data_IF_459627862916
#
_entry.id   IF_459627862916
#
_cell.length_a   1.000
_cell.length_b   1.000
_cell.length_c   1.000
_cell.angle_alpha   90.00
_cell.angle_beta   90.00
_cell.angle_gamma   90.00
#
_symmetry.space_group_name_H-M   'P 1'
#
loop_
_entity.id
_entity.type
_entity.pdbx_description
1 polymer ?
#
# COMPACT_ATOMS: atom_id res chain seq x y z
N UNK A 1 44.75 1.62 69.33
CA UNK A 1 44.91 2.68 67.90
C UNK A 1 44.94 1.79 66.44
N UNK A 2 43.83 1.82 65.45
CA UNK A 2 43.65 1.03 64.62
C UNK A 2 42.91 1.97 62.98
N UNK A 3 44.17 1.41 62.12
CA UNK A 3 44.24 2.19 61.31
C UNK A 3 43.52 1.62 60.43
N UNK A 4 42.17 2.38 59.52
CA UNK A 4 41.66 2.35 58.44
C UNK A 4 42.40 1.99 57.13
N UNK A 5 42.54 0.82 56.66
CA UNK A 5 42.85 0.68 55.41
C UNK A 5 41.88 0.80 54.07
N UNK A 6 42.53 2.23 53.48
CA UNK A 6 41.61 2.43 52.24
C UNK A 6 41.79 1.99 51.29
N UNK A 7 40.93 0.86 50.67
CA UNK A 7 41.05 -0.01 49.83
C UNK A 7 40.53 1.25 48.30
N UNK A 8 42.28 1.03 47.86
CA UNK A 8 42.10 1.81 46.67
C UNK A 8 41.88 1.05 45.27
N UNK A 9 40.90 0.53 44.98
CA UNK A 9 39.87 -0.15 43.89
C UNK A 9 39.40 0.69 42.97
N UNK A 10 40.40 0.58 41.85
CA UNK A 10 39.69 1.39 40.28
C UNK A 10 38.44 1.94 40.19
N UNK A 11 38.69 3.29 40.67
CA UNK A 11 37.66 4.54 40.25
C UNK A 11 37.76 4.96 38.91
N UNK A 12 38.95 4.86 38.08
CA UNK A 12 38.80 4.96 37.00
C UNK A 12 38.30 4.15 35.39
N UNK A 13 37.87 2.94 36.31
CA UNK A 13 37.69 1.97 35.24
C UNK A 13 36.29 2.07 34.75
N UNK A 14 34.89 2.58 36.00
CA UNK A 14 33.80 2.77 36.01
C UNK A 14 33.09 3.90 35.74
N UNK A 15 34.29 5.17 35.48
CA UNK A 15 33.72 6.50 34.37
C UNK A 15 34.08 5.93 32.72
N UNK A 16 35.51 5.48 32.47
CA UNK A 16 35.05 5.05 31.52
C UNK A 16 34.28 4.06 31.02
N UNK A 17 33.96 3.01 31.41
CA UNK A 17 32.93 2.16 31.23
C UNK A 17 31.42 3.14 30.92
N UNK A 18 31.30 3.82 31.95
CA UNK A 18 30.02 4.25 31.88
C UNK A 18 29.52 4.91 30.76
N UNK A 19 30.94 5.62 29.94
CA UNK A 19 30.79 7.05 29.25
C UNK A 19 30.74 6.14 28.12
N UNK A 20 31.31 4.82 27.81
CA UNK A 20 31.32 3.71 26.54
C UNK A 20 30.29 3.42 26.22
N UNK A 21 29.17 2.81 27.58
CA UNK A 21 27.83 2.30 27.72
C UNK A 21 27.06 3.07 27.53
N UNK A 22 27.19 4.68 27.61
CA UNK A 22 25.95 5.46 27.28
C UNK A 22 26.42 5.90 26.23
N UNK A 23 27.05 6.29 25.45
CA UNK A 23 28.13 6.09 23.88
C UNK A 23 27.09 4.86 23.08
N UNK A 24 27.29 3.86 23.34
CA UNK A 24 26.86 2.35 23.19
C UNK A 24 25.17 2.63 23.28
N UNK A 25 24.69 3.09 24.14
CA UNK A 25 23.02 3.50 24.06
C UNK A 25 23.03 4.20 23.28
N UNK A 26 23.09 5.39 23.34
CA UNK A 26 22.84 6.33 22.41
C UNK A 26 22.88 6.29 20.79
N UNK A 27 24.40 5.29 20.38
CA UNK A 27 24.04 4.81 19.02
C UNK A 27 22.85 3.65 18.97
N UNK A 28 22.60 3.15 19.72
CA UNK A 28 21.37 2.23 19.81
C UNK A 28 20.14 2.74 19.48
N UNK A 29 19.93 3.61 20.54
CA UNK A 29 18.68 4.44 20.03
C UNK A 29 18.55 5.20 18.63
N UNK A 30 19.65 5.59 17.58
CA UNK A 30 19.51 6.23 16.75
C UNK A 30 19.30 5.22 15.77
N UNK A 31 19.66 4.10 16.27
CA UNK A 31 19.54 3.09 14.87
C UNK A 31 18.10 2.47 14.90
N UNK A 32 17.44 2.50 16.29
CA UNK A 32 16.17 2.03 16.56
C UNK A 32 14.86 3.33 16.21
N UNK A 33 15.32 4.71 16.48
CA UNK A 33 14.53 5.75 15.91
C UNK A 33 14.47 5.40 14.25
N UNK A 34 15.63 4.96 13.62
CA UNK A 34 15.58 4.67 12.40
C UNK A 34 14.48 3.95 11.83
N UNK A 35 14.69 2.66 12.50
CA UNK A 35 13.94 1.68 12.24
C UNK A 35 12.56 1.68 12.25
N UNK A 36 12.66 2.63 13.61
CA UNK A 36 10.96 3.01 13.97
C UNK A 36 9.72 3.78 12.73
N UNK A 37 10.49 5.04 12.33
CA UNK A 37 10.34 5.93 10.98
C UNK A 37 9.97 4.45 9.70
N UNK A 38 11.15 3.59 9.78
CA UNK A 38 11.43 3.27 8.66
C UNK A 38 10.02 2.17 8.42
N UNK A 39 9.78 1.44 9.45
CA UNK A 39 8.65 0.59 9.98
C UNK A 39 7.10 1.12 9.85
N UNK A 40 6.92 2.23 10.26
CA UNK A 40 5.80 3.48 10.16
C UNK A 40 5.61 3.82 8.46
N UNK A 41 6.61 4.43 7.86
CA UNK A 41 6.28 4.06 6.48
C UNK A 41 6.42 2.93 5.99
N UNK A 42 6.60 1.62 5.88
CA UNK A 42 6.06 0.19 5.73
C UNK A 42 4.20 -0.02 5.87
N UNK A 43 4.16 0.51 7.16
CA UNK A 43 2.65 0.46 7.39
C UNK A 43 1.45 1.52 6.90
N UNK A 44 1.99 2.39 6.13
CA UNK A 44 1.33 3.31 5.70
C UNK A 44 1.51 3.04 4.58
N UNK A 45 2.29 2.41 3.65
CA UNK A 45 2.50 2.30 2.37
C UNK A 45 1.43 1.13 1.76
N UNK A 46 1.59 0.01 2.49
CA UNK A 46 1.08 -0.96 2.94
C UNK A 46 -1.03 -0.73 3.23
N UNK A 47 -1.01 -0.14 3.67
CA UNK A 47 -2.61 0.57 4.26
C UNK A 47 -2.92 1.24 3.01
N UNK A 48 -2.28 2.44 2.28
CA UNK A 48 -2.50 2.99 0.86
C UNK A 48 -2.73 1.69 0.15
N UNK A 49 -1.71 0.71 -0.30
CA UNK A 49 -2.24 -0.54 -1.04
C UNK A 49 -3.57 -0.86 -0.71
N UNK A 50 -4.01 -1.43 0.46
CA UNK A 50 -5.14 -1.91 0.52
C UNK A 50 -6.44 -1.19 0.44
N UNK A 51 -6.14 0.06 0.48
CA UNK A 51 -7.61 0.57 0.39
C UNK A 51 -7.48 0.86 -1.37
N UNK A 52 -6.34 1.09 -2.27
CA UNK A 52 -6.55 1.28 -3.75
C UNK A 52 -6.97 -0.12 -4.48
N UNK A 53 -6.52 -1.57 -3.52
CA UNK A 53 -6.80 -2.87 -4.02
C UNK A 53 -8.60 -2.90 -3.91
N UNK A 54 -9.12 -2.26 -2.44
CA UNK A 54 -10.64 -2.64 -2.23
C UNK A 54 -11.64 -1.66 -3.12
N UNK A 55 -10.81 -0.41 -3.30
CA UNK A 55 -11.47 0.46 -4.21
C UNK A 55 -11.05 0.14 -5.80
N UNK A 56 -10.51 -0.59 -5.92
CA UNK A 56 -10.38 -1.11 -7.91
C UNK A 56 -11.51 -2.18 -7.88
N UNK A 57 -11.71 -2.79 -6.91
CA UNK A 57 -12.33 -4.09 -6.50
C UNK A 57 -13.59 -3.40 -6.30
N UNK A 58 -13.83 -2.73 -5.82
CA UNK A 58 -15.39 -2.27 -5.61
C UNK A 58 -15.85 -1.57 -7.32
N UNK A 59 -15.47 -0.82 -7.67
CA UNK A 59 -14.87 -0.57 -9.18
C UNK A 59 -15.33 -1.74 -10.36
N UNK A 60 -14.43 -2.54 -10.18
CA UNK A 60 -14.49 -3.73 -11.09
C UNK A 60 -15.68 -4.61 -10.59
N UNK A 61 -16.43 -4.72 -9.44
CA UNK A 61 -17.99 -5.45 -8.78
C UNK A 61 -18.73 -4.86 -9.91
N UNK A 62 -18.67 -3.24 -9.61
CA UNK A 62 -19.59 -2.75 -10.30
C UNK A 62 -19.50 -2.22 -12.28
N UNK A 63 -18.66 -2.61 -12.42
CA UNK A 63 -18.25 -2.41 -13.75
C UNK A 63 -18.62 -3.86 -14.34
N UNK A 64 -18.74 -4.86 -13.71
CA UNK A 64 -18.66 -6.58 -13.93
C UNK A 64 -20.38 -6.96 -14.30
N UNK A 65 -21.23 -5.85 -13.20
CA UNK A 65 -22.90 -5.97 -13.02
C UNK A 65 -23.25 -5.39 -14.10
N UNK A 66 -22.75 -4.63 -14.52
CA UNK A 66 -23.58 -4.10 -15.90
C UNK A 66 -23.43 -4.74 -17.04
N UNK A 67 -24.76 -4.72 -18.14
CA UNK A 67 -24.71 -5.25 -19.14
C UNK A 67 -23.21 -4.34 -19.76
N UNK A 68 -23.37 -5.38 -21.24
CA UNK A 68 -21.80 -5.03 -21.83
C UNK A 68 -21.04 -3.96 -22.52
N UNK A 69 -22.43 -3.05 -22.75
CA UNK A 69 -22.60 -1.80 -23.54
C UNK A 69 -22.48 -0.90 -22.71
N UNK A 70 -23.64 -0.82 -21.33
CA UNK A 70 -23.06 -0.22 -20.21
C UNK A 70 -22.04 -0.09 -19.67
N UNK A 71 -21.04 -1.36 -19.39
CA UNK A 71 -19.65 -1.15 -18.83
C UNK A 71 -19.34 -0.59 -19.47
N UNK A 72 -18.91 -0.93 -20.81
CA UNK A 72 -18.22 0.44 -21.72
C UNK A 72 -18.02 1.81 -21.55
N UNK A 73 -19.32 2.32 -21.30
CA UNK A 73 -19.51 3.78 -21.25
C UNK A 73 -19.15 4.02 -20.04
N UNK A 74 -19.39 3.50 -18.96
CA UNK A 74 -19.30 3.09 -18.03
C UNK A 74 -17.52 3.46 -17.47
N UNK A 75 -16.96 2.62 -17.99
CA UNK A 75 -15.62 2.58 -18.03
C UNK A 75 -14.47 3.75 -18.69
N UNK A 76 -15.28 3.91 -19.72
CA UNK A 76 -15.17 5.70 -20.68
C UNK A 76 -15.21 6.35 -19.34
N UNK A 77 -16.46 6.65 -18.42
CA UNK A 77 -16.82 7.94 -17.85
C UNK A 77 -15.54 7.78 -16.47
N UNK A 78 -14.99 6.41 -16.04
CA UNK A 78 -14.39 6.09 -14.96
C UNK A 78 -12.85 6.72 -15.22
N UNK A 79 -12.17 6.90 -16.71
CA UNK A 79 -11.26 6.88 -17.12
C UNK A 79 -11.02 8.60 -17.19
N UNK A 80 -10.25 8.98 -16.25
CA UNK A 80 -9.62 10.39 -15.67
C UNK A 80 -10.79 11.03 -14.12
N UNK A 81 -11.59 10.52 -14.03
CA UNK A 81 -12.29 10.62 -12.26
C UNK A 81 -11.32 10.67 -11.21
N UNK A 82 -11.79 11.40 -10.52
CA UNK A 82 -10.96 12.07 -8.91
C UNK A 82 -11.70 10.92 -8.48
N UNK A 83 -10.98 9.28 -7.69
CA UNK A 83 -12.27 8.64 -6.61
C UNK A 83 -12.26 9.26 -5.28
N UNK A 84 -13.54 9.48 -5.06
CA UNK A 84 -13.98 9.91 -3.65
C UNK A 84 -13.47 8.97 -2.51
N UNK A 85 -12.57 9.75 -1.59
CA UNK A 85 -12.11 9.27 -0.53
C UNK A 85 -11.62 8.78 0.37
N UNK A 86 -10.93 7.51 0.47
CA UNK A 86 -9.24 7.66 0.89
C UNK A 86 -8.38 7.03 0.22
N UNK A 87 -8.82 7.24 -1.47
CA UNK A 87 -7.49 7.36 -2.32
C UNK A 87 -7.64 8.42 -3.22
N UNK A 88 -8.34 10.05 -2.53
CA UNK A 88 -8.34 10.87 -3.15
C UNK A 88 -6.98 11.44 -3.23
N UNK A 89 -6.74 12.24 -5.03
CA UNK A 89 -5.70 12.57 -5.42
C UNK A 89 -4.87 11.28 -6.33
N UNK A 90 -5.33 10.06 -6.61
CA UNK A 90 -5.09 9.51 -7.60
C UNK A 90 -5.89 9.61 -8.73
N UNK A 91 -5.69 8.82 -9.80
CA UNK A 91 -6.07 8.94 -11.05
C UNK A 91 -6.30 7.86 -11.80
N UNK A 92 -7.80 7.35 -12.33
CA UNK A 92 -8.25 6.07 -12.45
C UNK A 92 -7.99 5.79 -13.72
N UNK A 93 -7.73 4.91 -14.32
CA UNK A 93 -7.92 4.16 -15.95
C UNK A 93 -7.98 3.11 -16.34
N UNK A 94 -9.22 2.84 -17.05
CA UNK A 94 -10.03 1.58 -17.60
C UNK A 94 -9.62 1.36 -18.75
N UNK A 95 -9.51 0.01 -19.17
CA UNK A 95 -9.17 -0.36 -20.25
C UNK A 95 -9.91 -2.03 -20.36
N UNK A 96 -10.41 -1.90 -22.01
CA UNK A 96 -11.03 -2.61 -22.08
C UNK A 96 -10.93 -3.40 -22.84
N UNK A 97 -10.44 -5.11 -23.40
CA UNK A 97 -10.52 -6.22 -24.31
C UNK A 97 -11.09 -7.33 -24.22
N UNK A 98 -11.44 -7.70 -25.43
CA UNK A 98 -12.09 -8.81 -25.90
C UNK A 98 -10.88 -9.45 -26.01
N UNK A 99 -11.45 -10.93 -25.63
CA UNK A 99 -10.35 -11.80 -25.31
C UNK A 99 -11.33 -12.95 -25.86
N UNK A 100 -10.21 -13.99 -26.05
CA UNK A 100 -11.04 -15.48 -26.57
C UNK A 100 -12.32 -16.28 -25.68
N UNK A 101 -11.81 -15.59 -24.39
CA UNK A 101 -13.12 -16.20 -23.27
C UNK A 101 -13.86 -15.19 -23.05
N UNK A 102 -14.25 -14.32 -23.83
CA UNK A 102 -14.85 -13.24 -23.15
C UNK A 102 -14.05 -11.77 -22.39
N UNK A 103 -14.91 -10.74 -21.69
CA UNK A 103 -14.16 -9.48 -22.19
C UNK A 103 -13.65 -9.51 -20.53
N UNK A 104 -12.03 -8.63 -20.87
CA UNK A 104 -11.36 -8.49 -19.90
C UNK A 104 -11.35 -6.91 -19.51
N UNK A 105 -11.76 -6.71 -18.33
CA UNK A 105 -12.11 -5.19 -17.79
C UNK A 105 -10.48 -5.32 -16.47
N UNK A 106 -9.81 -3.98 -17.25
CA UNK A 106 -8.70 -3.81 -16.46
C UNK A 106 -8.88 -2.54 -16.20
N UNK A 107 -8.87 -2.12 -14.79
CA UNK A 107 -8.85 -0.93 -13.87
C UNK A 107 -7.35 -0.43 -13.66
N UNK A 108 -6.82 0.60 -13.75
CA UNK A 108 -5.63 1.21 -12.88
C UNK A 108 -5.68 2.40 -12.29
N UNK A 109 -5.00 2.41 -10.76
CA UNK A 109 -5.29 3.49 -9.98
C UNK A 109 -3.67 3.83 -9.67
N UNK A 110 -3.72 5.02 -10.75
CA UNK A 110 -2.25 5.85 -10.39
C UNK A 110 -2.00 6.81 -9.83
N UNK A 111 -0.69 7.16 -9.21
CA UNK A 111 -0.50 8.51 -8.10
C UNK A 111 -0.08 9.48 -8.59
N UNK A 112 0.08 11.11 -8.89
CA UNK A 112 0.68 12.13 -9.78
C UNK A 112 1.77 11.48 -9.01
N UNK A 113 2.72 12.44 -10.18
CA UNK A 113 4.25 12.40 -9.68
C UNK A 113 4.65 12.91 -8.37
N UNK A 114 4.26 14.03 -7.93
CA UNK A 114 4.22 14.51 -6.71
C UNK A 114 4.50 13.94 -5.67
N UNK A 115 3.22 12.87 -5.24
CA UNK A 115 3.07 11.60 -4.03
C UNK A 115 4.18 10.31 -4.49
N UNK A 116 4.56 10.03 -5.70
CA UNK A 116 5.38 8.84 -6.02
C UNK A 116 5.91 8.54 -5.23
N UNK A 117 5.79 7.80 -3.96
CA UNK A 117 5.94 6.94 -3.13
C UNK A 117 5.12 5.58 -3.10
N UNK A 118 4.09 6.12 -4.02
CA UNK A 118 2.84 4.76 -3.72
C UNK A 118 2.80 4.02 -5.34
N UNK A 119 3.10 2.86 -5.10
CA UNK A 119 2.99 2.12 -6.41
C UNK A 119 1.59 1.88 -7.07
N UNK A 120 1.56 2.32 -8.10
CA UNK A 120 0.26 2.11 -9.02
C UNK A 120 -0.03 0.69 -9.15
N UNK A 121 -1.62 0.99 -8.89
CA UNK A 121 -2.16 -0.82 -8.41
C UNK A 121 -3.17 -0.82 -9.84
N UNK A 122 -2.93 -2.06 -10.31
CA UNK A 122 -4.09 -2.80 -11.30
C UNK A 122 -4.94 -3.59 -11.29
N UNK A 123 -5.98 -3.83 -11.28
CA UNK A 123 -6.38 -5.05 -11.37
C UNK A 123 -7.38 -5.30 -12.46
N UNK A 124 -7.48 -7.02 -12.70
CA UNK A 124 -8.27 -6.65 -13.98
C UNK A 124 -9.41 -7.75 -13.43
N UNK A 125 -10.80 -8.03 -14.06
CA UNK A 125 -11.55 -9.06 -14.18
C UNK A 125 -12.42 -9.94 -15.10
N UNK A 126 -12.79 -10.66 -15.28
CA UNK A 126 -13.64 -10.98 -16.57
C UNK A 126 -15.56 -10.79 -16.27
N UNK A 127 -15.58 -10.39 -17.62
CA UNK A 127 -17.08 -10.35 -17.89
C UNK A 127 -17.48 -11.10 -19.17
N UNK A 128 -18.23 -12.09 -18.47
CA UNK A 128 -18.59 -13.35 -19.71
C UNK A 128 -20.03 -12.74 -20.07
N UNK A 129 -20.48 -12.61 -21.40
CA UNK A 129 -21.70 -12.22 -22.06
C UNK A 129 -22.74 -13.48 -22.13
N UNK A 130 -23.79 -13.31 -20.93
CA UNK A 130 -24.43 -14.88 -21.10
C UNK A 130 -25.18 -14.76 -22.49
N UNK A 131 -25.06 -15.50 -23.54
CA UNK A 131 -25.63 -15.62 -24.33
C UNK A 131 -27.09 -15.79 -24.54
N UNK A 132 -28.07 -15.71 -24.26
CA UNK A 132 -29.49 -15.45 -24.09
C UNK A 132 -30.34 -16.10 -25.68
N UNK A 133 -28.88 -16.97 -26.08
CA UNK A 133 -29.41 -17.77 -27.77
C UNK A 133 -29.96 -19.02 -27.34
N UNK A 134 -30.91 -19.39 -26.34
CA UNK A 134 -31.40 -20.74 -25.95
C UNK A 134 -32.94 -20.69 -25.59
N UNK A 135 -33.58 -20.14 -25.69
CA UNK A 135 -34.93 -19.78 -25.35
C UNK A 135 -36.19 -19.76 -26.66
N UNK A 136 -35.57 -20.16 -27.90
CA UNK A 136 -36.44 -20.24 -29.23
C UNK A 136 -36.22 -21.10 -29.80
N UNK A 137 -36.91 -22.63 -28.85
CA UNK A 137 -37.16 -24.14 -29.88
C UNK A 137 -37.59 -25.26 -28.98
N UNK A 138 -38.44 -24.40 -28.26
CA UNK A 138 -39.80 -25.59 -28.04
C UNK A 138 -41.04 -25.37 -28.45
#
# INVERSE_FOLDING_TARGET
MQRIQVNNTRRGVTLVETTIALGLLVALMSVMASLAVRNQRVLADNRAYRLAVDELSNQLDMLTALPADEAATALEALSGEEPVGPVTGATLRGKMADEDYGRRLTVTLSWPAAIKRRPDVTLSAWSFVEDDSTEDQL
#
